data_IF_439822906516
#
_entry.id   IF_439822906516
#
_cell.length_a   1.000
_cell.length_b   1.000
_cell.length_c   1.000
_cell.angle_alpha   90.00
_cell.angle_beta   90.00
_cell.angle_gamma   90.00
#
_symmetry.space_group_name_H-M   'P 1'
#
loop_
_entity.id
_entity.type
_entity.pdbx_description
1 polymer ?
#
# COMPACT_ATOMS: atom_id res chain seq x y z
N UNK A 1 -2.37 -20.60 -4.99
CA UNK A 1 -1.86 -19.59 -5.86
C UNK A 1 -1.88 -18.40 -5.55
N UNK A 2 -0.35 -17.56 -5.93
CA UNK A 2 0.00 -16.51 -5.52
C UNK A 2 -0.15 -15.06 -6.26
N UNK A 3 -0.58 -14.20 -5.95
CA UNK A 3 -0.67 -13.21 -6.65
C UNK A 3 0.70 -12.16 -6.25
N UNK A 4 1.62 -11.55 -7.29
CA UNK A 4 2.19 -10.98 -6.67
C UNK A 4 2.70 -9.28 -7.24
N UNK A 5 3.50 -8.38 -6.76
CA UNK A 5 3.46 -7.29 -7.14
C UNK A 5 4.21 -6.37 -6.88
N UNK A 6 4.60 -5.10 -7.24
CA UNK A 6 5.85 -4.48 -7.38
C UNK A 6 5.78 -3.97 -5.75
N UNK A 7 6.31 -5.07 -4.81
CA UNK A 7 6.27 -3.94 -3.32
C UNK A 7 6.89 -2.33 -3.09
N UNK A 8 8.28 -2.47 -3.87
CA UNK A 8 8.97 -1.08 -3.67
C UNK A 8 8.21 -0.10 -3.92
N UNK A 9 7.12 -0.03 -5.47
CA UNK A 9 6.20 1.08 -5.68
C UNK A 9 5.70 1.28 -4.33
N UNK A 10 5.20 0.69 -3.52
CA UNK A 10 4.13 0.25 -2.06
C UNK A 10 5.56 1.42 -1.20
N UNK A 11 6.54 0.94 -0.74
CA UNK A 11 7.15 1.10 0.49
C UNK A 11 8.10 2.22 0.26
N UNK A 12 8.99 2.15 -1.34
CA UNK A 12 10.25 3.24 -1.57
C UNK A 12 9.80 4.66 -1.82
N UNK A 13 8.32 4.46 -2.68
CA UNK A 13 7.69 5.32 -3.53
C UNK A 13 7.19 6.65 -2.51
N UNK A 14 7.13 6.66 -1.39
CA UNK A 14 5.71 6.92 -0.29
C UNK A 14 6.16 8.57 0.01
N UNK A 15 5.13 9.68 -0.71
CA UNK A 15 5.37 10.58 -0.96
C UNK A 15 4.52 11.69 0.78
N UNK A 16 5.21 11.06 2.07
CA UNK A 16 4.73 11.28 2.81
C UNK A 16 3.93 12.92 3.14
N UNK A 17 4.23 13.70 2.17
CA UNK A 17 3.99 15.44 2.51
C UNK A 17 2.90 15.15 2.22
N UNK A 18 2.12 14.39 1.41
CA UNK A 18 0.81 14.31 1.26
C UNK A 18 -0.42 13.60 2.13
N UNK A 19 0.16 13.03 2.83
CA UNK A 19 -0.31 12.47 3.50
C UNK A 19 -0.29 12.95 5.20
N UNK A 20 1.03 13.18 5.56
CA UNK A 20 1.16 14.40 7.08
C UNK A 20 2.00 15.22 6.05
N UNK A 21 1.62 16.79 6.47
CA UNK A 21 2.42 17.60 5.86
C UNK A 21 3.85 18.00 7.11
N UNK A 22 4.50 18.50 6.60
CA UNK A 22 5.82 19.20 7.49
C UNK A 22 5.21 20.09 8.42
N UNK A 23 4.56 20.68 8.48
CA UNK A 23 3.48 22.25 9.26
C UNK A 23 2.85 21.18 9.91
N UNK A 24 1.99 20.16 9.42
CA UNK A 24 1.28 19.61 10.93
C UNK A 24 2.08 18.77 11.59
N UNK A 25 3.20 17.55 11.07
CA UNK A 25 4.15 17.10 12.08
C UNK A 25 4.78 18.25 13.09
N UNK A 26 5.45 18.87 12.56
CA UNK A 26 6.05 19.68 13.89
C UNK A 26 5.02 20.91 14.61
N UNK A 27 3.76 20.88 14.22
CA UNK A 27 2.82 21.28 14.92
C UNK A 27 2.48 20.20 16.21
N UNK A 28 2.59 18.92 15.58
CA UNK A 28 2.17 17.83 16.43
C UNK A 28 3.51 17.27 17.13
N UNK A 29 4.32 17.91 16.82
CA UNK A 29 5.58 17.40 17.57
C UNK A 29 6.37 18.30 18.53
N UNK A 30 5.48 19.90 18.77
CA UNK A 30 5.86 21.29 19.34
C UNK A 30 6.98 21.92 18.72
N UNK A 31 7.43 21.35 17.68
CA UNK A 31 8.63 21.72 16.60
C UNK A 31 8.64 22.87 16.08
N UNK A 32 9.00 24.28 16.60
CA UNK A 32 8.89 25.71 15.67
C UNK A 32 10.48 26.16 15.10
N UNK A 33 11.21 25.54 15.09
CA UNK A 33 12.73 25.89 14.82
C UNK A 33 12.86 25.36 12.95
N UNK A 34 13.38 25.65 12.40
CA UNK A 34 13.63 24.94 10.93
C UNK A 34 14.55 23.90 10.67
N UNK A 35 15.65 23.85 12.15
CA UNK A 35 16.70 23.11 11.61
C UNK A 35 16.94 21.66 11.83
N UNK A 36 15.32 21.12 11.95
CA UNK A 36 15.20 19.67 11.86
C UNK A 36 14.60 19.19 10.59
N UNK A 37 14.31 20.49 9.80
CA UNK A 37 12.71 19.99 8.92
C UNK A 37 13.06 18.75 8.00
N UNK A 38 14.53 18.52 7.46
CA UNK A 38 14.24 17.06 6.58
C UNK A 38 14.70 15.95 7.58
N UNK A 39 15.41 16.06 9.51
CA UNK A 39 14.93 14.34 9.86
C UNK A 39 13.23 14.57 10.09
N UNK A 40 12.80 15.61 10.54
CA UNK A 40 11.01 15.01 10.39
C UNK A 40 10.41 14.57 9.50
N UNK A 41 11.10 15.33 8.24
CA UNK A 41 10.22 15.01 6.87
C UNK A 41 10.72 13.51 6.95
N UNK A 42 12.04 13.21 7.19
CA UNK A 42 12.16 11.48 7.10
C UNK A 42 11.76 10.73 7.76
N UNK A 43 10.92 11.02 8.80
CA UNK A 43 10.78 10.39 10.00
C UNK A 43 9.16 9.90 9.30
N UNK A 44 8.31 10.89 9.17
CA UNK A 44 6.93 11.03 8.37
C UNK A 44 7.29 9.86 7.28
N UNK A 45 8.02 10.09 6.56
CA UNK A 45 8.43 8.88 5.48
C UNK A 45 8.13 7.43 5.84
N UNK A 46 9.36 7.14 6.61
CA UNK A 46 9.78 5.66 7.03
C UNK A 46 8.13 5.48 8.26
N UNK A 47 7.41 6.41 9.24
CA UNK A 47 6.19 6.19 9.70
C UNK A 47 5.28 5.46 8.59
N UNK A 48 5.26 6.39 7.22
CA UNK A 48 3.97 6.00 6.84
C UNK A 48 4.31 4.48 5.98
N UNK A 49 5.68 4.32 5.34
CA UNK A 49 6.24 3.27 5.27
C UNK A 49 6.16 1.95 5.70
N UNK A 50 6.60 2.41 6.90
CA UNK A 50 5.65 1.46 8.33
C UNK A 50 4.39 1.20 8.49
N UNK A 51 3.52 1.87 8.33
CA UNK A 51 2.36 1.40 8.58
C UNK A 51 1.93 0.93 7.43
N UNK A 52 2.23 1.68 6.05
CA UNK A 52 1.82 1.02 4.63
C UNK A 52 2.00 -0.70 5.00
N UNK A 53 3.23 -0.91 5.06
CA UNK A 53 3.74 -2.25 5.25
C UNK A 53 3.06 -3.14 6.16
N UNK A 54 2.61 -3.13 7.26
CA UNK A 54 1.62 -3.06 8.36
C UNK A 54 0.02 -3.61 8.21
N UNK A 55 -0.36 -2.56 7.84
CA UNK A 55 -1.56 -2.96 7.12
C UNK A 55 -2.06 -2.99 5.47
N UNK A 56 -1.21 -3.45 4.75
CA UNK A 56 -0.94 -3.96 3.38
C UNK A 56 -1.69 -3.05 2.72
N UNK A 57 -1.94 -1.73 2.74
CA UNK A 57 -2.53 -1.06 2.04
C UNK A 57 -1.65 0.87 1.87
N UNK A 58 -1.98 1.09 0.50
CA UNK A 58 -1.47 1.94 0.08
C UNK A 58 -2.28 3.61 0.99
N UNK A 59 -1.25 4.17 1.51
CA UNK A 59 -2.23 5.56 1.92
C UNK A 59 -2.24 6.71 0.71
N UNK A 60 -1.32 7.03 -0.02
CA UNK A 60 -1.37 7.83 -1.13
C UNK A 60 -1.97 6.97 -2.40
N UNK A 61 -2.20 7.65 -3.30
CA UNK A 61 -2.39 7.36 -4.72
C UNK A 61 -1.57 7.06 -5.46
N UNK A 62 -1.28 5.76 -6.28
CA UNK A 62 -0.33 4.89 -6.39
C UNK A 62 -1.24 4.92 -7.86
N UNK A 63 -0.70 5.25 -8.95
CA UNK A 63 -0.91 5.21 -10.44
C UNK A 63 -0.09 4.46 -10.84
N UNK A 64 -0.60 3.20 -12.13
CA UNK A 64 -0.05 2.26 -12.95
C UNK A 64 0.76 1.05 -11.80
N UNK A 65 -0.27 0.72 -10.46
CA UNK A 65 0.24 -0.51 -9.97
C UNK A 65 -0.09 -1.84 -10.27
N UNK A 66 1.08 -2.39 -10.57
CA UNK A 66 0.83 -3.83 -11.63
C UNK A 66 0.76 -4.99 -10.37
N UNK A 67 -0.41 -5.76 -10.46
CA UNK A 67 -0.31 -7.05 -10.04
C UNK A 67 -0.26 -8.19 -11.17
N UNK A 68 0.49 -9.03 -10.94
CA UNK A 68 0.59 -10.13 -11.61
C UNK A 68 0.16 -11.59 -11.34
N UNK A 69 -0.84 -11.78 -12.40
CA UNK A 69 -1.27 -13.77 -11.96
C UNK A 69 -1.10 -14.44 -12.66
N UNK A 70 -0.90 -15.77 -12.20
CA UNK A 70 -0.47 -16.86 -13.58
C UNK A 70 -1.79 -17.20 -13.83
N UNK A 71 -3.03 -16.91 -14.51
CA UNK A 71 -4.11 -17.29 -14.99
C UNK A 71 -5.11 -15.87 -14.79
N UNK A 72 -6.19 -16.54 -15.59
CA UNK A 72 -6.99 -15.33 -14.89
C UNK A 72 -8.35 -15.98 -14.14
N UNK A 73 -8.18 -16.02 -13.15
CA UNK A 73 -9.10 -16.36 -11.77
C UNK A 73 -9.21 -15.42 -10.76
N UNK A 74 -10.57 -15.89 -10.45
CA UNK A 74 -11.12 -14.88 -9.64
C UNK A 74 -9.87 -14.10 -8.28
N UNK A 75 -9.61 -12.85 -7.97
CA UNK A 75 -8.36 -13.03 -6.84
C UNK A 75 -8.78 -11.52 -5.91
N UNK A 76 -8.39 -11.81 -4.95
CA UNK A 76 -8.44 -11.01 -4.05
C UNK A 76 -7.20 -10.21 -4.08
N UNK A 77 -6.88 -9.10 -4.38
CA UNK A 77 -5.67 -7.83 -4.50
C UNK A 77 -5.23 -7.57 -3.26
N UNK A 78 -3.58 -7.76 -3.28
CA UNK A 78 -2.98 -7.94 -1.47
C UNK A 78 -2.35 -6.10 -1.21
N UNK A 79 -2.77 -5.33 -2.46
CA UNK A 79 -2.65 -4.12 -1.76
C UNK A 79 -4.14 -3.45 -2.16
N UNK A 80 -4.45 -2.32 -1.04
CA UNK A 80 -5.86 -1.42 -1.60
C UNK A 80 -5.53 -0.29 -0.95
N UNK A 81 -6.49 0.44 -0.92
CA UNK A 81 -7.85 0.20 -1.45
C UNK A 81 -7.79 0.80 -3.50
N UNK A 82 -8.57 -0.44 -3.57
CA UNK A 82 -8.32 -0.10 -5.40
C UNK A 82 -9.53 1.00 -5.71
N UNK A 83 -9.25 1.92 -6.35
CA UNK A 83 -9.87 3.28 -6.85
C UNK A 83 -10.06 2.50 -8.55
N UNK A 84 -9.38 2.50 -9.01
CA UNK A 84 -10.00 1.92 -10.84
C UNK A 84 -8.99 1.19 -11.22
N UNK A 85 -9.62 -0.15 -12.11
CA UNK A 85 -8.71 -0.97 -13.14
C UNK A 85 -8.31 -0.09 -14.26
N UNK A 86 -6.84 0.35 -14.69
CA UNK A 86 -6.36 1.11 -15.29
C UNK A 86 -6.55 0.05 -17.15
N UNK A 87 -6.09 -1.26 -16.78
CA UNK A 87 -6.10 -2.16 -17.93
C UNK A 87 -5.75 -3.79 -17.63
N UNK A 88 -6.20 -4.67 -18.19
CA UNK A 88 -5.82 -6.08 -17.57
C UNK A 88 -4.89 -6.55 -19.26
N UNK A 89 -3.86 -6.12 -18.90
CA UNK A 89 -3.06 -7.04 -19.83
C UNK A 89 -2.61 -8.77 -19.82
N UNK A 90 -2.66 -9.52 -21.05
CA UNK A 90 -2.20 -10.66 -21.06
C UNK A 90 -1.09 -11.32 -22.15
N UNK A 91 -0.66 -12.19 -21.82
CA UNK A 91 0.43 -12.86 -22.90
C UNK A 91 -0.15 -14.44 -23.68
N UNK A 92 -1.12 -14.35 -24.92
CA UNK A 92 -1.86 -15.00 -25.81
C UNK A 92 -1.18 -16.44 -25.72
N UNK A 93 -1.62 -17.03 -26.14
CA UNK A 93 -1.06 -18.40 -26.79
C UNK A 93 0.14 -18.45 -27.47
N UNK A 94 0.12 -17.16 -28.39
CA UNK A 94 1.59 -17.06 -29.06
C UNK A 94 2.51 -16.15 -28.72
N UNK A 95 2.30 -15.87 -27.39
CA UNK A 95 3.04 -14.77 -26.67
C UNK A 95 2.90 -13.44 -26.91
N UNK A 96 2.21 -12.87 -27.33
CA UNK A 96 1.77 -12.00 -27.51
C UNK A 96 0.76 -11.15 -26.79
N UNK A 97 1.40 -9.56 -26.60
CA UNK A 97 0.72 -8.67 -25.14
C UNK A 97 -0.30 -8.56 -25.97
N UNK A 98 -1.46 -8.53 -25.57
CA UNK A 98 -3.06 -8.35 -26.05
C UNK A 98 -3.45 -7.73 -24.49
N UNK A 99 -4.97 -6.95 -24.78
CA UNK A 99 -5.51 -6.11 -23.95
C UNK A 99 -6.97 -6.68 -23.58
N UNK A 100 -7.21 -7.55 -21.98
CA UNK A 100 -8.70 -7.65 -22.25
C UNK A 100 -9.67 -6.83 -22.30
N UNK A 101 -10.68 -7.35 -22.99
CA UNK A 101 -11.93 -6.54 -22.80
C UNK A 101 -12.64 -6.22 -21.54
N UNK A 102 -12.82 -4.82 -21.12
CA UNK A 102 -13.67 -4.26 -20.11
C UNK A 102 -15.32 -4.86 -19.67
N UNK A 103 -15.25 -5.79 -20.83
CA UNK A 103 -16.49 -6.35 -20.19
C UNK A 103 -16.29 -8.07 -19.88
N UNK A 104 -15.24 -8.33 -19.67
CA UNK A 104 -14.73 -9.51 -19.11
C UNK A 104 -13.94 -9.72 -18.08
N UNK A 105 -14.24 -8.65 -17.65
CA UNK A 105 -14.16 -8.11 -16.04
C UNK A 105 -14.88 -7.38 -15.14
N UNK A 106 -15.42 -7.06 -13.32
CA UNK A 106 -15.27 -6.47 -12.82
C UNK A 106 -14.72 -6.41 -11.73
N UNK A 107 -14.99 -5.31 -11.04
CA UNK A 107 -14.23 -5.25 -9.57
C UNK A 107 -15.46 -4.77 -8.28
N UNK A 108 -15.35 -5.23 -6.88
CA UNK A 108 -15.93 -4.29 -6.27
C UNK A 108 -14.88 -3.43 -5.54
N UNK A 109 -15.10 -1.77 -6.31
CA UNK A 109 -14.18 -0.79 -5.93
C UNK A 109 -15.12 -0.06 -4.52
N UNK A 110 -14.37 0.32 -3.72
CA UNK A 110 -14.16 1.43 -2.48
C UNK A 110 -14.03 -0.28 -1.17
N UNK A 111 -14.15 -1.23 -0.90
CA UNK A 111 -13.37 -2.18 -0.54
C UNK A 111 -12.09 -2.25 -0.23
N UNK A 112 -12.03 -1.39 0.87
CA UNK A 112 -10.63 -0.87 1.66
C UNK A 112 -9.98 -2.08 1.91
N UNK A 113 -10.31 -3.04 2.71
CA UNK A 113 -9.61 -4.02 3.35
C UNK A 113 -9.44 -5.31 1.82
N UNK A 114 -10.23 -5.36 1.13
CA UNK A 114 -10.28 -7.01 0.14
C UNK A 114 -10.14 -6.38 -1.30
N UNK A 115 -10.00 -5.53 -2.06
CA UNK A 115 -10.33 -5.23 -2.98
C UNK A 115 -10.28 -6.63 -3.97
N UNK A 116 -11.60 -7.23 -4.83
CA UNK A 116 -11.83 -8.64 -5.45
C UNK A 116 -11.48 -7.81 -7.29
N UNK A 117 -10.64 -8.92 -7.69
CA UNK A 117 -11.51 -8.84 -9.41
C UNK A 117 -12.06 -10.05 -9.93
N UNK A 118 -12.91 -9.96 -10.36
CA UNK A 118 -14.07 -11.28 -11.19
C UNK A 118 -13.56 -11.42 -12.08
N UNK A 119 -13.24 -12.44 -13.23
CA UNK A 119 -13.29 -12.67 -14.40
C UNK A 119 -14.51 -13.38 -15.28
N UNK A 120 -15.05 -12.92 -16.67
CA UNK A 120 -16.51 -13.28 -16.96
C UNK A 120 -15.68 -14.32 -17.90
N UNK A 121 -16.16 -15.80 -18.19
CA UNK A 121 -16.38 -16.46 -18.93
C UNK A 121 -17.05 -16.52 -20.62
N UNK A 122 -16.49 -16.66 -21.47
CA UNK A 122 -15.16 -17.14 -22.15
C UNK A 122 -14.09 -16.22 -22.20
N UNK A 123 -12.85 -17.10 -21.61
CA UNK A 123 -11.55 -16.21 -21.51
C UNK A 123 -10.63 -16.21 -22.39
N UNK A 124 -9.71 -15.83 -23.00
CA UNK A 124 -8.68 -16.49 -23.92
C UNK A 124 -7.88 -17.38 -23.30
N UNK A 125 -7.23 -17.86 -24.36
CA UNK A 125 -5.87 -18.67 -23.75
C UNK A 125 -4.74 -18.12 -23.52
N UNK A 126 -3.79 -18.14 -22.30
CA UNK A 126 -2.66 -17.50 -21.96
C UNK A 126 -1.42 -18.38 -21.97
N UNK A 127 -0.36 -17.97 -22.20
CA UNK A 127 0.64 -18.32 -22.70
C UNK A 127 1.81 -19.25 -21.62
N UNK A 128 1.51 -20.67 -21.91
CA UNK A 128 1.72 -21.03 -20.64
C UNK A 128 3.29 -21.45 -19.80
N UNK A 129 3.94 -21.17 -20.72
CA UNK A 129 5.26 -21.25 -20.31
C UNK A 129 6.00 -19.86 -19.63
N UNK A 130 4.88 -18.71 -19.13
CA UNK A 130 5.11 -17.86 -18.37
C UNK A 130 4.67 -17.87 -17.22
N UNK A 131 5.37 -17.47 -15.99
CA UNK A 131 5.26 -18.01 -14.78
C UNK A 131 3.53 -16.43 -14.44
N UNK A 132 3.82 -15.81 -15.16
CA UNK A 132 2.63 -14.76 -14.99
C UNK A 132 2.37 -14.06 -15.99
N UNK A 133 1.43 -14.52 -16.62
CA UNK A 133 1.15 -13.94 -18.59
C UNK A 133 -0.19 -12.98 -18.32
N UNK A 134 -0.56 -12.88 -17.05
CA UNK A 134 -1.93 -11.88 -16.98
C UNK A 134 -1.47 -10.59 -16.00
N UNK A 135 -1.52 -9.61 -16.06
CA UNK A 135 -0.98 -8.33 -15.98
C UNK A 135 -2.22 -7.33 -15.87
N UNK A 136 -2.48 -7.05 -14.15
CA UNK A 136 -3.50 -6.24 -13.92
C UNK A 136 -2.71 -4.88 -13.51
N UNK A 137 -2.99 -3.72 -13.95
CA UNK A 137 -2.69 -2.49 -13.78
C UNK A 137 -3.68 -1.64 -13.22
N UNK A 138 -3.35 -1.13 -12.17
CA UNK A 138 -4.16 -0.24 -11.11
C UNK A 138 -4.10 0.86 -10.41
N UNK A 139 -4.84 1.92 -10.10
CA UNK A 139 -4.81 3.37 -9.22
C UNK A 139 -5.15 2.19 -8.14
N UNK A 140 -4.00 2.34 -7.19
CA UNK A 140 -4.59 2.54 -5.96
C UNK A 140 -4.71 3.07 -4.88
N UNK A 141 -4.62 3.19 -3.71
CA UNK A 141 -4.32 4.01 -2.51
C UNK A 141 -6.10 4.64 -2.00
N UNK A 142 -5.34 5.78 -0.93
CA UNK A 142 -6.39 6.63 -0.93
C UNK A 142 -6.55 7.80 -1.47
N UNK A 143 -7.42 8.23 -1.80
CA UNK A 143 -7.57 9.74 -2.27
C UNK A 143 -7.30 10.86 -1.23
N UNK A 144 -6.79 12.04 -1.85
CA UNK A 144 -5.75 13.29 -1.24
C UNK A 144 -7.24 13.29 -0.54
N UNK A 145 -6.79 13.39 0.54
CA UNK A 145 -7.42 13.73 2.07
C UNK A 145 -8.64 12.09 2.22
N UNK A 146 -8.50 11.43 1.95
CA UNK A 146 -8.69 10.25 2.17
C UNK A 146 -8.96 9.13 3.03
N UNK A 147 -7.82 9.31 3.86
CA UNK A 147 -7.07 8.74 4.44
C UNK A 147 -7.74 8.30 6.09
N UNK A 148 -8.04 7.13 6.65
CA UNK A 148 -9.11 7.50 7.54
C UNK A 148 -8.31 8.16 8.77
N UNK A 149 -8.95 8.95 9.84
CA UNK A 149 -8.51 9.74 10.94
C UNK A 149 -7.51 8.31 12.13
N UNK A 150 -7.95 7.16 11.80
CA UNK A 150 -7.48 6.42 13.05
C UNK A 150 -6.10 6.10 12.57
N UNK A 151 -5.94 6.35 11.33
CA UNK A 151 -4.71 5.52 10.60
C UNK A 151 -3.48 6.79 10.46
N UNK A 152 -4.33 8.12 10.31
CA UNK A 152 -3.49 9.36 10.28
C UNK A 152 -2.77 9.72 11.96
N UNK A 153 -3.71 9.41 12.46
CA UNK A 153 -3.38 9.39 14.39
C UNK A 153 -2.39 8.03 14.55
N UNK A 154 -2.67 7.07 13.91
CA UNK A 154 -1.17 5.78 13.89
C UNK A 154 0.04 6.47 13.37
N UNK A 155 -0.05 7.15 12.53
CA UNK A 155 1.28 7.58 12.16
C UNK A 155 1.67 8.88 12.59
N UNK A 156 1.38 9.97 13.06
CA UNK A 156 1.48 10.75 14.14
C UNK A 156 2.00 10.39 15.56
N UNK A 157 1.33 8.98 15.96
CA UNK A 157 2.37 8.37 17.11
C UNK A 157 3.46 7.42 16.86
N UNK A 158 3.72 7.09 15.95
CA UNK A 158 4.97 6.97 15.06
C UNK A 158 6.46 7.68 14.96
N UNK A 159 5.93 8.80 14.20
CA UNK A 159 6.38 10.09 13.81
C UNK A 159 7.04 10.34 15.66
N UNK A 160 6.39 10.60 16.54
CA UNK A 160 6.12 10.71 18.17
C UNK A 160 7.77 10.24 18.59
N UNK A 161 7.26 8.71 18.48
CA UNK A 161 7.69 7.55 19.10
C UNK A 161 9.49 7.80 18.17
N UNK A 162 9.79 7.85 16.54
CA UNK A 162 10.88 8.05 15.95
C UNK A 162 11.78 9.32 16.52
N UNK A 163 10.69 10.21 16.55
CA UNK A 163 11.63 11.74 16.96
C UNK A 163 12.36 11.49 18.34
N UNK A 164 11.67 11.06 19.37
CA UNK A 164 11.68 10.82 20.58
C UNK A 164 13.15 9.77 20.99
N UNK A 165 12.91 8.84 20.16
CA UNK A 165 13.85 7.72 20.48
C UNK A 165 14.55 7.43 19.30
N UNK A 166 15.70 8.46 18.97
CA UNK A 166 16.96 8.32 18.42
C UNK A 166 18.07 7.78 18.14
N UNK A 167 17.69 6.63 19.53
CA UNK A 167 19.03 5.88 19.82
C UNK A 167 18.52 4.42 20.06
N UNK A 168 18.62 3.86 19.31
CA UNK A 168 18.35 2.11 19.68
C UNK A 168 18.75 1.88 21.36
N UNK A 169 18.99 2.34 21.93
CA UNK A 169 20.02 1.71 23.14
C UNK A 169 19.59 3.01 24.50
N UNK A 170 18.61 2.99 24.89
CA UNK A 170 18.18 3.74 26.28
C UNK A 170 19.23 2.57 27.39
N UNK A 171 19.97 3.07 28.48
CA UNK A 171 20.65 2.88 29.38
C UNK A 171 19.42 1.66 30.10
N UNK A 172 19.66 0.52 29.74
CA UNK A 172 18.99 -0.33 31.01
C UNK A 172 17.85 -0.71 30.43
N UNK A 173 16.89 -0.37 29.39
CA UNK A 173 16.13 -1.07 29.14
C UNK A 173 15.98 -1.29 27.57
N UNK A 174 15.71 -2.77 26.60
CA UNK A 174 15.96 -2.43 24.98
C UNK A 174 14.60 -2.14 25.04
N UNK A 175 14.87 -0.82 23.74
CA UNK A 175 14.19 -0.34 23.64
C UNK A 175 13.21 -1.04 21.75
N UNK A 176 12.45 -1.87 22.22
CA UNK A 176 12.08 -2.85 20.96
C UNK A 176 11.72 -1.65 19.52
N UNK A 177 12.23 -1.25 18.40
CA UNK A 177 12.03 -1.24 17.07
C UNK A 177 10.67 -1.38 16.52
N UNK A 178 10.05 -2.49 17.43
CA UNK A 178 8.34 -3.11 17.31
C UNK A 178 7.66 -1.81 17.06
N UNK A 179 6.96 -1.80 16.31
CA UNK A 179 5.32 -0.81 16.39
C UNK A 179 4.60 -1.03 17.65
N UNK A 180 4.66 -0.30 18.66
CA UNK A 180 3.76 -0.63 19.68
C UNK A 180 2.38 -1.38 19.52
N UNK A 181 2.02 -1.57 20.39
CA UNK A 181 0.70 -2.80 20.49
C UNK A 181 0.04 -1.83 20.23
N UNK A 182 -0.58 -0.57 21.04
CA UNK A 182 -1.44 0.17 21.09
C UNK A 182 -1.61 0.50 19.72
N UNK A 183 -0.62 1.29 18.71
CA UNK A 183 -0.42 1.16 17.22
C UNK A 183 -1.18 0.32 16.82
N UNK A 184 -0.77 -0.86 16.81
CA UNK A 184 -1.23 -1.74 16.02
C UNK A 184 -2.66 -2.33 16.23
N UNK A 185 -3.02 -1.76 17.71
CA UNK A 185 -4.77 -2.27 17.47
C UNK A 185 -5.37 -0.93 16.71
N UNK A 186 -4.90 0.05 17.07
CA UNK A 186 -5.63 0.92 16.12
C UNK A 186 -5.71 0.91 14.45
N UNK A 187 -4.48 0.01 13.96
CA UNK A 187 -4.50 0.02 12.39
C UNK A 187 -5.17 -1.67 12.38
N UNK A 188 -5.16 -2.40 13.20
CA UNK A 188 -6.01 -3.85 12.79
C UNK A 188 -7.07 -3.73 12.22
N UNK A 189 -8.33 -2.56 12.35
CA UNK A 189 -9.65 -2.94 11.59
C UNK A 189 -8.95 -2.44 9.94
N UNK A 190 -8.41 -2.15 9.84
CA UNK A 190 -7.51 -1.54 8.16
C UNK A 190 -6.77 -2.30 7.59
N UNK A 191 -6.56 -3.35 8.29
CA UNK A 191 -5.35 -4.39 7.81
C UNK A 191 -5.90 -4.63 6.86
N UNK A 192 -5.23 -5.19 5.72
CA UNK A 192 -5.72 -6.55 4.53
C UNK A 192 -4.58 -7.58 4.73
N UNK A 193 -5.52 -8.58 5.36
CA UNK A 193 -5.13 -10.17 5.75
C UNK A 193 -5.54 -10.85 4.58
N UNK A 194 -4.40 -10.92 3.64
CA UNK A 194 -4.09 -11.85 2.34
C UNK A 194 -3.71 -13.08 2.76
N UNK A 195 -4.48 -13.98 2.59
CA UNK A 195 -4.56 -15.52 2.72
C UNK A 195 -3.59 -15.48 1.87
N UNK A 196 -3.02 -16.42 1.73
CA UNK A 196 -1.84 -17.56 0.50
C UNK A 196 -2.82 -18.99 1.14
#
# INVERSE_FOLDING_TARGET
MRVTFDRTKLIDDVNGSQILSLGDAKNWLRVDSNDENDLIQSLVDVAIGAVQSYIGQALDEISEFKFYLPDFVDVNLPVGPLRSIESITYYDAGNSLQTLATNLYWTEVGNVTQPKVFFKQPLPDVYDYRAQPVIITATVGYASNGVPPAVLHAVRLLVSQYYDIRENFAVGTVVSNEMPNGIKSLLSPYRNVYFV
#
